data_IF_143192049705
#
_entry.id   IF_143192049705
#
_cell.length_a   1.000
_cell.length_b   1.000
_cell.length_c   1.000
_cell.angle_alpha   90.00
_cell.angle_beta   90.00
_cell.angle_gamma   90.00
#
_symmetry.space_group_name_H-M   'P 1'
#
loop_
_entity.id
_entity.type
_entity.pdbx_description
1 polymer ?
#
# COMPACT_ATOMS: atom_id res chain seq x y z
N UNK A 1 73.51 5.08 28.35
CA UNK A 1 72.61 4.24 27.54
C UNK A 1 71.03 5.03 27.72
N UNK A 2 70.30 5.55 27.26
CA UNK A 2 69.04 5.86 26.39
C UNK A 2 67.86 4.96 26.73
N UNK A 3 67.17 4.78 27.25
CA UNK A 3 66.07 3.44 26.49
C UNK A 3 64.71 4.35 25.95
N UNK A 4 64.74 4.13 24.57
CA UNK A 4 64.32 4.39 23.86
C UNK A 4 62.41 3.35 24.25
N UNK A 5 61.37 3.81 24.48
CA UNK A 5 60.02 3.31 24.61
C UNK A 5 59.05 3.42 23.32
N UNK A 6 58.63 2.28 22.81
CA UNK A 6 57.78 2.59 21.56
C UNK A 6 56.35 3.15 22.34
N UNK A 7 55.75 4.44 21.70
CA UNK A 7 54.52 4.76 22.25
C UNK A 7 53.70 3.86 21.18
N UNK A 8 53.09 2.74 21.56
CA UNK A 8 52.00 2.00 20.60
C UNK A 8 50.51 2.77 20.67
N UNK A 9 50.44 3.89 19.44
CA UNK A 9 49.19 4.42 19.93
C UNK A 9 47.85 3.62 19.25
N UNK A 10 47.36 2.78 20.34
CA UNK A 10 46.24 2.08 20.00
C UNK A 10 44.99 2.87 19.11
N UNK A 11 44.67 3.10 17.87
CA UNK A 11 43.58 3.64 17.17
C UNK A 11 42.16 2.58 16.97
N UNK A 12 41.53 2.89 18.22
CA UNK A 12 40.03 2.16 18.29
C UNK A 12 38.82 3.00 17.18
N UNK A 13 39.05 2.03 16.09
CA UNK A 13 38.14 2.02 14.57
C UNK A 13 36.86 2.15 15.68
N UNK A 14 35.72 2.81 16.11
CA UNK A 14 34.77 2.66 16.37
C UNK A 14 33.85 2.61 14.91
N UNK A 15 33.62 1.65 14.36
CA UNK A 15 32.53 1.35 13.48
C UNK A 15 31.04 1.95 14.35
N UNK A 16 30.75 2.86 14.41
CA UNK A 16 29.31 3.44 14.58
C UNK A 16 28.52 2.80 12.97
N UNK A 17 27.25 1.75 13.66
CA UNK A 17 26.63 1.05 12.88
C UNK A 17 25.80 1.70 13.15
N UNK A 18 25.34 2.55 11.92
CA UNK A 18 24.26 3.63 12.15
C UNK A 18 23.00 2.52 12.20
N UNK A 19 22.45 2.28 12.70
CA UNK A 19 20.69 1.64 12.62
C UNK A 19 20.19 3.01 11.87
N UNK A 20 20.05 2.68 10.32
CA UNK A 20 18.71 3.46 9.17
C UNK A 20 17.91 3.03 10.03
N UNK A 21 16.89 4.16 10.76
CA UNK A 21 15.77 4.39 11.07
C UNK A 21 14.95 4.43 10.30
N UNK A 22 13.76 3.14 10.03
CA UNK A 22 12.83 2.95 9.03
C UNK A 22 12.56 4.51 9.12
N UNK A 23 12.42 5.47 7.99
CA UNK A 23 11.27 6.23 7.60
C UNK A 23 9.79 5.49 7.81
N UNK A 24 8.46 6.03 9.02
CA UNK A 24 7.67 5.21 9.03
C UNK A 24 7.36 6.55 7.86
N UNK A 25 6.41 5.12 6.78
CA UNK A 25 5.40 5.58 5.87
C UNK A 25 4.42 6.51 5.61
N UNK A 26 4.28 7.99 5.61
CA UNK A 26 2.90 8.53 6.43
C UNK A 26 2.10 8.07 5.04
N UNK A 27 1.16 6.81 6.04
CA UNK A 27 -0.02 6.62 5.48
C UNK A 27 -1.17 6.65 5.06
N UNK A 28 -1.57 7.34 6.92
CA UNK A 28 -2.47 7.78 7.33
C UNK A 28 -2.64 9.27 6.35
N UNK A 29 -4.33 8.78 6.34
CA UNK A 29 -4.85 10.06 5.44
C UNK A 29 -5.78 9.62 4.56
N UNK A 30 -6.60 10.25 3.88
CA UNK A 30 -7.44 10.29 2.77
C UNK A 30 -6.60 10.09 1.43
N UNK A 31 -7.24 8.95 0.39
CA UNK A 31 -6.20 9.18 -0.79
C UNK A 31 -6.87 8.84 -1.49
N UNK A 32 -7.09 9.58 -2.95
CA UNK A 32 -7.77 9.05 -4.15
C UNK A 32 -6.95 8.55 -5.24
N UNK A 33 -7.95 7.75 -5.84
CA UNK A 33 -7.26 6.56 -6.96
C UNK A 33 -7.21 7.35 -7.98
N UNK A 34 -5.80 7.49 -8.93
CA UNK A 34 -5.62 8.40 -10.32
C UNK A 34 -5.45 7.12 -11.39
N UNK A 35 -4.20 6.04 -10.68
CA UNK A 35 -4.65 5.37 -12.05
C UNK A 35 -4.29 3.68 -11.23
N UNK A 36 -4.74 2.92 -11.96
CA UNK A 36 -5.04 1.15 -11.91
C UNK A 36 -4.77 0.41 -12.87
N UNK A 37 -4.09 -0.71 -12.23
CA UNK A 37 -3.38 -1.56 -13.40
C UNK A 37 -3.79 -2.93 -12.79
N UNK A 38 -4.10 -4.34 -13.47
CA UNK A 38 -4.18 -5.28 -13.14
C UNK A 38 -3.35 -6.12 -14.21
N UNK A 39 -2.72 -7.56 -13.85
CA UNK A 39 -2.02 -7.90 -14.87
C UNK A 39 -2.64 -9.48 -14.42
N UNK A 40 -3.39 -10.31 -15.13
CA UNK A 40 -3.89 -11.66 -15.00
C UNK A 40 -3.73 -12.33 -16.81
N UNK A 41 -3.18 -13.43 -16.24
CA UNK A 41 -2.28 -14.84 -17.35
C UNK A 41 -1.60 -14.20 -18.71
N UNK A 42 -0.50 -13.07 -17.56
CA UNK A 42 0.55 -12.75 -18.77
C UNK A 42 -0.12 -11.55 -19.38
N UNK A 43 -1.29 -11.13 -19.30
CA UNK A 43 -1.52 -9.52 -19.90
C UNK A 43 -2.01 -8.39 -18.96
N UNK A 44 -1.69 -7.27 -18.77
CA UNK A 44 -1.87 -6.25 -17.74
C UNK A 44 -2.51 -5.07 -18.69
N UNK A 45 -3.42 -4.54 -18.56
CA UNK A 45 -4.49 -3.30 -18.92
C UNK A 45 -4.92 -2.75 -17.78
N UNK A 46 -5.50 -1.66 -18.25
CA UNK A 46 -6.17 -0.56 -17.06
C UNK A 46 -7.36 -0.96 -16.40
N UNK A 47 -7.31 -1.02 -15.24
CA UNK A 47 -8.77 -1.42 -14.71
C UNK A 47 -9.44 0.44 -13.75
N UNK A 48 -8.36 1.14 -14.04
CA UNK A 48 -8.69 2.75 -13.72
C UNK A 48 -10.21 3.11 -14.94
N UNK A 49 -10.90 3.83 -14.02
CA UNK A 49 -12.53 4.29 -15.21
C UNK A 49 -12.81 5.65 -14.20
N UNK A 50 -12.35 6.34 -14.98
CA UNK A 50 -12.99 8.17 -14.94
C UNK A 50 -14.15 8.61 -14.75
N UNK A 51 -15.01 7.24 -14.86
CA UNK A 51 -16.50 7.91 -14.70
C UNK A 51 -16.84 7.68 -13.44
N UNK A 52 -15.53 6.98 -12.44
CA UNK A 52 -16.13 6.90 -11.16
C UNK A 52 -15.17 7.47 -10.33
N UNK A 53 -15.39 7.35 -9.10
CA UNK A 53 -14.35 8.46 -7.57
C UNK A 53 -14.04 6.95 -7.09
N UNK A 54 -12.85 6.79 -6.41
CA UNK A 54 -12.66 5.96 -5.79
C UNK A 54 -11.88 6.51 -4.40
N UNK A 55 -12.08 6.61 -3.57
CA UNK A 55 -11.35 6.85 -2.07
C UNK A 55 -10.59 5.97 -1.38
N UNK A 56 -9.46 5.73 -0.66
CA UNK A 56 -9.34 5.28 0.64
C UNK A 56 -8.84 5.73 1.28
N UNK A 57 -9.39 5.74 2.82
CA UNK A 57 -9.09 6.07 3.77
C UNK A 57 -8.16 5.59 4.96
N UNK A 58 -7.25 5.56 5.68
CA UNK A 58 -6.34 4.91 6.25
C UNK A 58 -6.58 5.94 7.61
N UNK A 59 -6.41 5.51 9.13
CA UNK A 59 -6.21 5.92 9.93
C UNK A 59 -5.01 4.81 10.66
N UNK A 60 -5.20 5.09 11.96
CA UNK A 60 -4.08 4.26 12.74
C UNK A 60 -4.77 2.74 13.01
N UNK A 61 -5.69 2.05 12.46
CA UNK A 61 -5.54 0.72 12.88
C UNK A 61 -6.48 0.18 11.31
N UNK A 62 -7.09 0.72 11.13
CA UNK A 62 -8.14 0.57 9.77
C UNK A 62 -7.73 1.08 8.27
N UNK A 63 -8.20 0.72 7.63
CA UNK A 63 -8.44 1.63 6.80
C UNK A 63 -9.97 1.17 5.38
N UNK A 64 -10.35 1.79 5.00
CA UNK A 64 -11.82 1.89 4.14
C UNK A 64 -11.69 1.88 2.75
N UNK A 65 -12.51 1.60 1.75
CA UNK A 65 -12.71 2.44 0.29
C UNK A 65 -14.10 2.41 0.06
N UNK A 66 -13.88 3.46 -0.67
CA UNK A 66 -15.01 3.22 -1.48
C UNK A 66 -15.12 3.88 -2.89
N UNK A 67 -15.98 3.88 -3.59
CA UNK A 67 -16.24 3.38 -5.49
C UNK A 67 -17.41 3.91 -5.82
N UNK A 68 -17.91 4.97 -6.20
CA UNK A 68 -18.95 5.17 -6.56
C UNK A 68 -19.05 6.17 -8.05
N UNK A 69 -19.90 5.92 -9.11
CA UNK A 69 -20.43 6.43 -10.31
C UNK A 69 -19.93 8.27 -10.09
N UNK A 70 -19.76 9.18 -11.39
CA UNK A 70 -19.99 10.37 -10.82
C UNK A 70 -20.92 10.92 -11.68
N UNK A 71 -21.95 10.27 -12.55
CA UNK A 71 -23.18 10.56 -12.69
C UNK A 71 -24.44 10.56 -11.46
N UNK A 72 -24.23 10.30 -10.83
CA UNK A 72 -24.90 10.28 -9.26
C UNK A 72 -26.49 9.34 -9.00
N UNK A 73 -26.15 7.78 -10.20
CA UNK A 73 -26.56 6.65 -10.47
C UNK A 73 -27.83 6.69 -11.13
N UNK A 74 -27.77 7.87 -12.42
CA UNK A 74 -28.84 8.16 -13.09
C UNK A 74 -28.97 7.32 -14.25
N UNK A 75 -27.85 6.75 -14.37
CA UNK A 75 -28.30 5.60 -15.74
C UNK A 75 -27.92 4.02 -15.77
N UNK A 76 -27.88 3.11 -16.19
CA UNK A 76 -27.34 1.71 -15.95
C UNK A 76 -26.08 1.56 -15.62
N UNK A 77 -25.13 2.24 -15.45
CA UNK A 77 -23.90 2.49 -15.48
C UNK A 77 -23.54 3.28 -13.55
N UNK A 78 -24.80 2.80 -13.04
CA UNK A 78 -24.78 3.26 -11.84
C UNK A 78 -24.13 2.13 -10.80
N UNK A 79 -22.63 2.90 -9.83
CA UNK A 79 -21.85 1.73 -9.17
C UNK A 79 -21.72 2.55 -7.89
N UNK A 80 -21.70 1.40 -6.84
CA UNK A 80 -21.20 1.85 -5.76
C UNK A 80 -20.87 0.55 -4.72
N UNK A 81 -19.43 0.52 -4.29
CA UNK A 81 -18.96 -0.70 -3.78
C UNK A 81 -17.50 0.23 -2.83
N UNK A 82 -17.95 -0.42 -1.76
CA UNK A 82 -17.29 -0.12 -0.91
C UNK A 82 -16.63 -1.87 0.14
N UNK A 83 -15.31 -1.32 0.84
CA UNK A 83 -14.25 -2.19 1.67
C UNK A 83 -13.75 -1.67 3.06
N UNK A 84 -13.78 -2.57 3.85
CA UNK A 84 -13.36 -1.85 4.96
C UNK A 84 -12.12 -3.21 5.76
N UNK A 85 -11.52 -2.99 7.00
CA UNK A 85 -11.08 -3.83 7.95
C UNK A 85 -9.65 -3.21 8.29
N UNK A 86 -9.00 -3.79 9.03
CA UNK A 86 -7.88 -3.91 9.99
C UNK A 86 -6.38 -3.88 8.90
N UNK A 87 -5.33 -3.44 8.94
CA UNK A 87 -4.48 -3.36 8.61
C UNK A 87 -3.37 -3.06 9.20
N UNK A 88 -2.28 -3.85 9.02
CA UNK A 88 -0.60 -3.76 9.37
C UNK A 88 0.28 -2.99 8.70
N UNK A 89 1.02 -2.29 8.99
CA UNK A 89 2.45 -2.17 7.93
C UNK A 89 3.84 -2.40 8.90
N UNK A 90 4.42 -3.27 7.93
CA UNK A 90 6.04 -3.43 8.15
C UNK A 90 6.69 -3.06 7.36
N UNK A 91 7.83 -1.73 7.89
CA UNK A 91 8.84 -1.29 6.52
C UNK A 91 7.74 -1.11 5.26
N UNK A 92 8.03 -1.74 4.26
CA UNK A 92 6.77 -1.30 3.12
C UNK A 92 5.94 -2.11 2.41
N UNK A 93 5.78 -3.20 3.64
CA UNK A 93 4.77 -4.50 3.66
C UNK A 93 3.51 -3.82 4.19
N UNK A 94 2.32 -3.44 3.41
CA UNK A 94 0.98 -3.08 3.54
C UNK A 94 0.41 -4.54 3.35
N UNK A 95 -0.14 -5.22 4.87
CA UNK A 95 -1.20 -5.93 4.70
C UNK A 95 -2.51 -5.73 5.04
N UNK A 96 -3.55 -5.90 4.21
CA UNK A 96 -5.06 -5.59 4.65
C UNK A 96 -5.70 -6.95 5.11
N UNK A 97 -6.58 -6.90 5.90
CA UNK A 97 -7.83 -8.04 6.30
C UNK A 97 -8.97 -7.17 5.88
N UNK A 98 -9.32 -7.54 5.10
CA UNK A 98 -10.86 -6.72 4.27
C UNK A 98 -11.80 -7.79 5.26
N UNK A 99 -11.85 -6.98 6.33
CA UNK A 99 -13.47 -7.76 6.86
C UNK A 99 -14.77 -7.68 6.54
N UNK A 100 -14.61 -6.14 5.68
CA UNK A 100 -16.20 -5.56 5.41
C UNK A 100 -16.30 -5.56 3.97
N UNK A 101 -16.79 -6.41 3.10
CA UNK A 101 -17.11 -5.59 1.66
C UNK A 101 -18.36 -6.26 1.23
N UNK A 102 -19.08 -5.26 0.09
CA UNK A 102 -20.00 -5.41 -0.65
C UNK A 102 -20.48 -7.23 -1.44
N UNK A 103 -19.38 -7.21 -1.44
CA UNK A 103 -19.15 -9.04 -2.13
C UNK A 103 -18.38 -9.84 -1.06
N UNK A 104 -19.58 -10.06 -0.58
CA UNK A 104 -19.20 -11.24 0.75
C UNK A 104 -18.15 -12.13 0.74
N UNK A 105 -18.32 -12.77 -0.59
CA UNK A 105 -17.14 -13.70 -0.58
C UNK A 105 -15.82 -13.56 -0.75
N UNK A 106 -15.76 -12.12 -0.29
CA UNK A 106 -13.94 -11.75 -0.56
C UNK A 106 -13.63 -11.58 0.97
N UNK A 107 -14.61 -11.06 1.48
CA UNK A 107 -14.75 -10.84 3.34
C UNK A 107 -14.06 -12.56 4.23
N UNK A 108 -12.73 -11.56 4.91
CA UNK A 108 -12.27 -12.39 6.11
C UNK A 108 -10.48 -13.00 4.81
N UNK A 109 -10.45 -12.55 3.69
CA UNK A 109 -9.01 -12.29 3.06
C UNK A 109 -7.95 -11.13 3.38
N UNK A 110 -6.89 -12.05 3.61
CA UNK A 110 -5.81 -11.16 3.56
C UNK A 110 -4.45 -10.62 2.18
N UNK A 111 -4.66 -9.58 2.05
CA UNK A 111 -3.51 -8.58 0.97
C UNK A 111 -2.53 -8.63 0.95
N UNK A 112 -1.56 -8.75 0.54
CA UNK A 112 -0.30 -7.97 0.58
C UNK A 112 0.00 -7.14 -0.09
N UNK A 113 0.61 -5.69 0.03
CA UNK A 113 1.12 -5.13 -0.78
C UNK A 113 2.12 -4.50 -0.75
N UNK A 114 3.23 -3.83 -1.85
CA UNK A 114 4.48 -3.21 -1.34
C UNK A 114 4.12 -1.69 -1.60
N UNK A 115 4.01 -1.14 -0.95
CA UNK A 115 3.34 0.40 -0.79
C UNK A 115 5.12 1.03 -0.87
N UNK A 116 4.86 2.62 -1.79
CA UNK A 116 6.07 3.36 -1.67
C UNK A 116 4.96 5.03 -1.25
N UNK A 117 5.62 5.83 -0.74
CA UNK A 117 4.85 7.42 -0.88
C UNK A 117 6.45 8.11 -1.28
N UNK A 118 6.03 8.88 -1.88
CA UNK A 118 6.43 9.96 -2.84
C UNK A 118 5.81 11.68 -3.30
N UNK A 119 5.92 12.79 -2.67
CA UNK A 119 5.44 13.47 -3.17
C UNK A 119 3.93 13.56 -3.14
N UNK A 120 3.41 13.27 -2.17
CA UNK A 120 1.80 13.00 -1.65
C UNK A 120 0.95 11.95 -2.76
N UNK A 121 1.94 11.19 -3.28
CA UNK A 121 1.48 10.12 -4.33
C UNK A 121 1.63 8.37 -3.55
N UNK A 122 0.64 7.77 -2.78
CA UNK A 122 0.80 6.63 -2.88
C UNK A 122 1.05 5.64 -3.86
N UNK A 123 1.73 4.89 -4.18
CA UNK A 123 1.74 3.73 -5.13
C UNK A 123 1.43 2.38 -4.41
N UNK A 124 0.58 1.52 -4.37
CA UNK A 124 0.48 -0.27 -3.87
C UNK A 124 0.40 -0.87 -4.77
N UNK A 125 0.81 -1.97 -4.78
CA UNK A 125 1.06 -3.44 -5.47
C UNK A 125 1.22 -4.61 -4.78
N UNK A 126 0.59 -5.64 -5.30
CA UNK A 126 0.57 -6.98 -4.79
C UNK A 126 -0.37 -7.34 -5.31
N UNK A 127 -0.47 -9.04 -5.25
CA UNK A 127 -1.17 -10.13 -5.46
C UNK A 127 -2.88 -10.06 -4.79
N UNK A 128 -3.66 -9.86 -5.81
CA UNK A 128 -4.82 -10.86 -5.18
C UNK A 128 -5.19 -12.02 -5.82
N UNK A 129 -4.89 -13.12 -4.42
CA UNK A 129 -5.51 -14.40 -4.42
C UNK A 129 -6.22 -14.82 -3.59
N UNK A 130 -7.82 -15.53 -4.69
CA UNK A 130 -8.64 -16.17 -3.62
C UNK A 130 -8.99 -17.34 -4.71
N UNK A 131 -8.50 -18.39 -4.18
CA UNK A 131 -8.66 -19.64 -5.20
C UNK A 131 -9.55 -20.11 -5.32
N UNK A 132 -11.25 -20.35 -4.13
CA UNK A 132 -12.42 -20.58 -4.48
C UNK A 132 -13.05 -19.44 -5.37
N UNK A 133 -12.24 -18.28 -5.81
CA UNK A 133 -12.98 -17.32 -6.68
C UNK A 133 -12.83 -17.07 -7.93
N UNK A 134 -11.53 -17.99 -8.34
CA UNK A 134 -10.44 -18.13 -9.30
C UNK A 134 -9.75 -16.53 -9.47
N UNK A 135 -9.67 -16.23 -8.58
CA UNK A 135 -8.79 -14.71 -8.58
C UNK A 135 -7.72 -15.24 -8.07
N UNK A 136 -6.29 -14.63 -9.63
CA UNK A 136 -5.11 -14.70 -9.26
C UNK A 136 -4.43 -13.66 -9.69
N UNK A 137 -3.56 -12.69 -9.47
CA UNK A 137 -4.01 -11.24 -10.32
C UNK A 137 -2.64 -10.58 -9.58
N UNK A 138 -2.30 -9.05 -9.91
CA UNK A 138 -1.15 -8.32 -9.82
C UNK A 138 -2.45 -7.44 -9.78
N UNK A 139 -2.30 -6.66 -8.97
CA UNK A 139 -3.02 -5.04 -9.07
C UNK A 139 -1.57 -3.91 -8.56
N UNK A 140 -1.78 -2.98 -9.66
CA UNK A 140 -0.64 -1.87 -9.04
C UNK A 140 -1.68 -0.59 -9.45
N UNK A 141 -1.97 0.06 -7.96
CA UNK A 141 -2.74 1.36 -7.76
C UNK A 141 -1.65 1.88 -7.72
N UNK A 142 -1.95 3.33 -7.98
CA UNK A 142 -1.37 4.97 -7.85
C UNK A 142 -2.59 5.67 -7.11
N UNK A 143 -2.66 6.13 -6.07
CA UNK A 143 -3.16 7.53 -5.26
C UNK A 143 -2.71 8.59 -5.01
N UNK A 144 -3.69 9.73 -5.30
CA UNK A 144 -2.95 11.16 -4.20
C UNK A 144 -4.10 11.51 -3.23
N UNK A 145 -2.90 12.09 -2.91
CA UNK A 145 -3.74 12.16 -0.76
C UNK A 145 -4.70 13.18 -1.19
N UNK A 146 -6.12 13.01 -1.13
CA UNK A 146 -6.85 13.95 -0.60
C UNK A 146 -6.31 15.35 0.35
N UNK A 147 -6.51 16.47 0.21
CA UNK A 147 -6.62 17.87 1.44
C UNK A 147 -8.13 17.99 1.42
#
# INVERSE_FOLDING_TARGET
MKNFIPFVIAILFFASCEKKESEILPLIGTWRLISAETTENDSTFSTFNSKTKMIKIINDTHFAFFNHDLNHGKDSSALFFGGAGKYSLKDSVYTEHLEFFNNRQWENNKFEFVVKIKNDTLIQRGFEKIEKLGVDRIIIEKYVREK
#
